data_IF_963873782721
#
_entry.id   IF_963873782721
#
_cell.length_a   1.000
_cell.length_b   1.000
_cell.length_c   1.000
_cell.angle_alpha   90.00
_cell.angle_beta   90.00
_cell.angle_gamma   90.00
#
_symmetry.space_group_name_H-M   'P 1'
#
loop_
_entity.id
_entity.type
_entity.pdbx_description
1 polymer ?
#
# COMPACT_ATOMS: atom_id res chain seq x y z
N UNK A 1 28.77 -31.67 -19.84
CA UNK A 1 27.40 -31.51 -19.15
C UNK A 1 28.49 -31.27 -17.54
N UNK A 2 27.72 -29.95 -17.59
CA UNK A 2 27.67 -29.00 -16.12
C UNK A 2 26.85 -28.20 -16.14
N UNK A 3 25.63 -28.46 -14.91
CA UNK A 3 24.67 -28.22 -14.61
C UNK A 3 24.86 -26.30 -14.54
N UNK A 4 23.98 -25.71 -15.32
CA UNK A 4 23.72 -24.37 -15.31
C UNK A 4 22.17 -23.94 -14.94
N UNK A 5 22.16 -24.02 -13.30
CA UNK A 5 20.93 -23.63 -12.38
C UNK A 5 21.59 -23.34 -10.94
N UNK A 6 21.98 -22.33 -10.96
CA UNK A 6 22.21 -21.17 -10.07
C UNK A 6 22.24 -19.86 -9.85
N UNK A 7 21.44 -19.02 -11.41
CA UNK A 7 21.60 -17.83 -10.66
C UNK A 7 20.33 -17.42 -10.54
N UNK A 8 19.32 -17.15 -9.76
CA UNK A 8 17.95 -16.77 -9.74
C UNK A 8 17.15 -16.45 -8.55
N UNK A 9 18.42 -16.47 -7.60
CA UNK A 9 17.28 -16.08 -6.13
C UNK A 9 18.36 -14.67 -5.22
N UNK A 10 18.99 -14.26 -5.67
CA UNK A 10 19.62 -13.45 -4.73
C UNK A 10 19.62 -11.74 -5.25
N UNK A 11 18.78 -11.58 -6.49
CA UNK A 11 18.57 -10.56 -6.81
C UNK A 11 17.23 -9.92 -6.14
N UNK A 12 15.83 -10.48 -5.20
CA UNK A 12 15.25 -9.66 -4.76
C UNK A 12 15.91 -9.68 -3.10
N UNK A 13 16.88 -10.40 -2.64
CA UNK A 13 17.39 -10.02 -1.48
C UNK A 13 17.62 -8.30 -1.11
N UNK A 14 18.32 -7.76 -2.56
CA UNK A 14 19.25 -6.63 -2.48
C UNK A 14 18.67 -5.42 -2.62
N UNK A 15 17.30 -5.54 -3.09
CA UNK A 15 16.18 -4.31 -3.07
C UNK A 15 15.87 -3.81 -1.44
N UNK A 16 15.63 -4.88 -1.03
CA UNK A 16 14.96 -4.61 0.52
C UNK A 16 16.19 -3.94 1.43
N UNK A 17 17.27 -4.30 0.89
CA UNK A 17 18.48 -4.01 1.83
C UNK A 17 18.64 -2.01 1.37
N UNK A 18 18.03 -1.66 0.42
CA UNK A 18 18.65 0.06 -0.04
C UNK A 18 17.76 0.45 0.47
N UNK A 19 16.02 0.22 0.87
CA UNK A 19 15.54 0.67 1.21
C UNK A 19 14.89 0.87 2.91
N UNK A 20 15.44 -0.14 3.48
CA UNK A 20 15.76 -0.54 4.73
C UNK A 20 16.74 0.29 5.31
N UNK A 21 17.77 1.01 4.44
CA UNK A 21 18.37 2.13 4.85
C UNK A 21 18.04 3.59 4.82
N UNK A 22 16.95 3.98 4.18
CA UNK A 22 16.20 4.87 3.92
C UNK A 22 15.51 5.19 4.99
N UNK A 23 15.04 4.14 5.90
CA UNK A 23 14.15 4.62 6.63
C UNK A 23 14.57 4.91 8.45
N UNK A 24 14.12 6.32 8.81
CA UNK A 24 14.46 6.21 10.12
C UNK A 24 14.32 5.77 11.22
N UNK A 25 13.47 5.28 11.38
CA UNK A 25 12.32 5.33 12.53
C UNK A 25 12.75 3.97 13.44
N UNK A 26 13.79 3.65 12.66
CA UNK A 26 14.86 2.48 13.80
C UNK A 26 13.92 1.23 14.33
N UNK A 27 12.65 0.68 13.69
CA UNK A 27 11.50 -0.10 13.81
C UNK A 27 11.40 -0.95 12.26
N UNK A 28 12.44 -2.00 12.11
CA UNK A 28 12.60 -3.02 11.05
C UNK A 28 11.31 -3.21 10.29
N UNK A 29 10.34 -3.69 11.24
CA UNK A 29 8.85 -4.02 10.78
C UNK A 29 7.74 -2.95 10.34
N UNK A 30 8.05 -1.72 10.60
CA UNK A 30 7.61 -0.98 10.55
C UNK A 30 8.11 -0.52 8.63
N UNK A 31 9.49 -0.45 9.18
CA UNK A 31 10.14 0.25 8.02
C UNK A 31 9.63 -1.05 6.47
N UNK A 32 9.83 -2.08 6.52
CA UNK A 32 9.49 -2.95 5.80
C UNK A 32 7.79 -2.49 5.25
N UNK A 33 6.73 -2.35 5.82
CA UNK A 33 5.81 -2.51 5.55
C UNK A 33 5.80 -1.67 4.80
N UNK A 34 6.47 0.18 4.75
CA UNK A 34 6.27 1.35 4.18
C UNK A 34 7.14 0.82 2.92
N UNK A 35 7.98 0.43 2.71
CA UNK A 35 8.98 -0.21 1.95
C UNK A 35 8.15 -0.53 0.77
N UNK A 36 7.62 -1.80 1.26
CA UNK A 36 6.55 -2.41 0.80
C UNK A 36 5.08 -1.85 0.05
N UNK A 37 4.82 -0.58 0.73
CA UNK A 37 3.84 0.25 0.22
C UNK A 37 4.61 1.17 -0.83
N UNK A 38 5.60 1.79 -1.01
CA UNK A 38 6.32 2.47 -1.76
C UNK A 38 6.64 1.25 -3.17
N UNK A 39 6.85 0.71 -3.15
CA UNK A 39 7.32 -0.42 -4.23
C UNK A 39 5.78 -0.81 -4.71
N UNK A 40 4.75 -1.26 -4.27
CA UNK A 40 3.45 -1.64 -4.61
C UNK A 40 3.15 -0.09 -5.56
N UNK A 41 3.13 0.87 -4.64
CA UNK A 41 3.05 2.06 -5.50
C UNK A 41 3.27 2.02 -6.98
N UNK A 42 4.65 2.11 -6.79
CA UNK A 42 5.80 2.07 -8.01
C UNK A 42 5.28 0.94 -8.99
N UNK A 43 4.98 0.01 -8.96
CA UNK A 43 3.97 -0.83 -9.96
C UNK A 43 3.11 -0.80 -10.33
N UNK A 44 2.47 -0.24 -9.68
CA UNK A 44 0.58 0.33 -10.10
C UNK A 44 0.90 1.33 -10.98
N UNK A 45 1.95 2.45 -10.55
CA UNK A 45 2.17 3.41 -11.84
C UNK A 45 2.92 3.06 -13.28
N UNK A 46 3.58 1.96 -13.00
CA UNK A 46 4.04 1.35 -14.08
C UNK A 46 3.18 0.71 -15.27
N UNK A 47 2.00 -0.02 -14.21
CA UNK A 47 0.68 -0.76 -14.98
C UNK A 47 0.46 0.89 -15.54
N UNK A 48 -0.12 1.65 -15.00
CA UNK A 48 -0.79 2.97 -15.47
C UNK A 48 -0.69 3.68 -16.44
N UNK A 49 0.30 3.13 -17.46
CA UNK A 49 0.93 3.45 -19.08
C UNK A 49 -0.36 3.89 -19.54
N UNK A 50 -1.13 5.14 -20.61
CA UNK A 50 -1.56 4.78 -21.75
C UNK A 50 -3.14 5.25 -20.95
N UNK A 51 -3.90 4.76 -21.04
CA UNK A 51 -5.30 5.26 -21.01
C UNK A 51 -5.80 5.41 -19.54
N UNK A 52 -4.65 5.13 -18.69
CA UNK A 52 -5.24 5.56 -17.13
C UNK A 52 -4.19 6.41 -16.63
N UNK A 53 -3.16 7.11 -18.01
CA UNK A 53 -2.58 8.50 -17.59
C UNK A 53 -3.58 9.65 -17.05
N UNK A 54 -3.82 9.51 -16.38
CA UNK A 54 -5.10 11.01 -16.02
C UNK A 54 -4.99 11.14 -14.71
N UNK A 55 -6.34 11.78 -14.09
CA UNK A 55 -6.22 11.91 -12.39
C UNK A 55 -5.47 10.33 -11.63
N UNK A 56 -6.61 9.04 -12.40
CA UNK A 56 -5.65 8.25 -11.05
C UNK A 56 -4.45 8.30 -11.17
N UNK A 57 -3.83 8.15 -12.09
CA UNK A 57 -1.90 8.42 -11.85
C UNK A 57 -1.71 9.23 -11.35
N UNK A 58 -2.11 10.23 -11.46
CA UNK A 58 -1.60 11.71 -10.33
C UNK A 58 -1.97 11.28 -9.02
N UNK A 59 -2.83 10.87 -8.65
CA UNK A 59 -3.43 10.19 -7.58
C UNK A 59 -2.60 9.54 -6.92
N UNK A 60 -2.07 8.29 -7.70
CA UNK A 60 -1.10 7.26 -6.95
C UNK A 60 0.02 7.68 -7.01
N UNK A 61 0.86 8.72 -8.23
CA UNK A 61 1.81 9.54 -7.55
C UNK A 61 2.09 9.92 -6.41
N UNK A 62 0.82 10.68 -6.07
CA UNK A 62 0.58 11.61 -4.99
C UNK A 62 0.83 10.89 -3.70
N UNK A 63 0.18 9.49 -3.61
CA UNK A 63 -0.37 8.67 -2.31
C UNK A 63 1.34 8.01 -2.39
N UNK A 64 2.41 7.54 -3.46
CA UNK A 64 3.61 7.38 -3.53
C UNK A 64 4.71 8.23 -2.67
N UNK A 65 4.61 9.86 -3.42
CA UNK A 65 4.63 10.92 -2.67
C UNK A 65 4.73 10.43 -1.27
N UNK A 66 3.60 10.63 -0.61
CA UNK A 66 3.04 10.72 1.32
C UNK A 66 4.06 9.78 1.62
N UNK A 67 3.99 8.32 1.20
CA UNK A 67 4.91 6.93 1.20
C UNK A 67 6.16 6.99 1.45
N UNK A 68 6.48 8.06 0.91
CA UNK A 68 8.55 8.32 0.87
C UNK A 68 8.53 9.58 1.66
N UNK A 69 7.75 10.27 1.81
CA UNK A 69 7.63 10.96 3.09
C UNK A 69 7.65 10.82 4.06
N UNK A 70 6.93 9.05 4.48
CA UNK A 70 6.58 8.21 5.86
C UNK A 70 8.26 8.10 6.15
N UNK A 71 9.07 7.46 4.99
CA UNK A 71 10.21 6.57 5.12
C UNK A 71 11.02 7.57 5.68
N UNK A 72 11.37 8.81 5.52
CA UNK A 72 12.19 10.40 5.30
C UNK A 72 11.66 11.12 6.94
N UNK A 73 10.22 10.66 7.39
CA UNK A 73 9.82 11.30 8.48
C UNK A 73 10.67 11.08 9.89
N UNK A 74 10.22 11.77 10.67
CA UNK A 74 10.99 12.01 12.22
C UNK A 74 10.07 11.43 13.14
N UNK A 75 10.34 10.59 13.71
CA UNK A 75 9.72 9.73 14.84
C UNK A 75 8.20 10.57 15.42
N UNK A 76 8.41 11.94 15.50
CA UNK A 76 7.45 12.57 16.21
C UNK A 76 5.97 13.20 15.78
N UNK A 77 6.60 12.38 14.33
CA UNK A 77 5.81 13.54 12.95
C UNK A 77 5.27 11.89 12.92
N UNK A 78 5.39 10.68 13.10
CA UNK A 78 5.46 9.42 12.39
C UNK A 78 3.77 9.34 11.81
N UNK A 79 2.84 9.12 12.76
CA UNK A 79 1.89 8.70 12.61
C UNK A 79 0.66 9.82 12.02
N UNK A 80 1.19 11.19 11.82
CA UNK A 80 0.44 12.04 11.19
C UNK A 80 1.21 11.73 9.65
N UNK A 81 2.41 11.60 9.43
CA UNK A 81 2.61 11.43 8.20
C UNK A 81 1.97 10.29 7.11
N UNK A 82 1.23 9.07 8.42
CA UNK A 82 1.56 7.50 7.84
C UNK A 82 -0.41 8.17 7.29
N UNK A 83 -0.85 8.78 8.69
CA UNK A 83 -2.44 9.00 8.24
C UNK A 83 -2.57 10.16 6.60
N UNK A 84 -1.66 11.11 6.61
CA UNK A 84 -1.89 11.28 5.29
C UNK A 84 -1.08 10.53 4.21
N UNK A 85 -0.80 9.82 4.19
CA UNK A 85 -0.08 8.49 3.37
C UNK A 85 -1.29 7.31 3.14
N UNK A 86 -2.26 7.08 4.09
CA UNK A 86 -3.06 6.32 4.21
C UNK A 86 -4.54 7.33 3.30
N UNK A 87 -4.85 8.24 3.59
CA UNK A 87 -5.61 9.39 3.03
C UNK A 87 -5.35 9.66 2.13
N UNK A 88 -4.44 9.54 1.54
CA UNK A 88 -4.16 9.46 -0.28
C UNK A 88 -4.22 8.26 -0.64
N UNK A 89 -3.73 7.21 -0.35
CA UNK A 89 -4.27 6.30 -1.42
C UNK A 89 -5.56 5.20 -1.24
N UNK A 90 -6.26 5.83 -0.17
CA UNK A 90 -7.32 6.04 -0.66
C UNK A 90 -8.86 7.02 -1.45
N UNK A 91 -8.08 8.06 -1.21
CA UNK A 91 -8.71 8.69 -2.96
C UNK A 91 -7.60 8.36 -4.05
N UNK A 92 -6.56 7.50 -4.14
CA UNK A 92 -6.39 7.12 -5.42
C UNK A 92 -7.03 6.09 -5.69
N UNK A 93 -7.59 5.08 -4.71
CA UNK A 93 -8.40 3.91 -4.95
C UNK A 93 -9.41 4.26 -5.76
N UNK A 94 -10.21 5.08 -5.01
CA UNK A 94 -11.61 5.84 -5.68
C UNK A 94 -11.28 6.43 -7.06
N UNK A 95 -10.35 6.76 -7.53
CA UNK A 95 -9.73 7.80 -9.02
C UNK A 95 -9.66 6.33 -9.84
N UNK A 96 -8.65 5.37 -9.85
CA UNK A 96 -8.22 4.37 -10.31
C UNK A 96 -9.84 3.39 -10.79
N UNK A 97 -10.73 3.49 -9.79
CA UNK A 97 -12.03 2.41 -10.16
C UNK A 97 -12.95 3.35 -10.42
N UNK A 98 -12.68 4.90 -10.43
CA UNK A 98 -13.18 6.37 -11.65
C UNK A 98 -13.17 6.04 -13.03
N UNK A 99 -11.59 5.95 -12.69
CA UNK A 99 -11.19 6.03 -14.68
C UNK A 99 -11.14 4.11 -15.02
N UNK A 100 -11.45 3.59 -14.39
CA UNK A 100 -11.53 2.09 -14.71
C UNK A 100 -12.86 1.93 -15.59
N UNK A 101 -14.16 2.42 -14.24
CA UNK A 101 -15.21 2.45 -15.42
C UNK A 101 -15.30 3.12 -16.21
N UNK A 102 -15.11 4.83 -16.19
CA UNK A 102 -15.11 5.44 -17.56
C UNK A 102 -14.40 4.36 -18.98
N UNK A 103 -13.45 3.82 -19.01
CA UNK A 103 -12.49 2.75 -19.87
C UNK A 103 -13.64 1.49 -20.37
N UNK A 104 -14.57 1.18 -19.39
CA UNK A 104 -15.56 0.34 -19.35
C UNK A 104 -14.67 -0.99 -20.00
N UNK A 105 -14.91 -2.31 -20.42
CA UNK A 105 -14.01 -3.67 -20.55
C UNK A 105 -12.98 -3.78 -21.05
N UNK A 106 -12.03 -2.73 -21.73
CA UNK A 106 -11.33 -3.04 -22.81
C UNK A 106 -10.06 -2.73 -21.70
N UNK A 107 -10.07 -2.68 -20.73
CA UNK A 107 -8.98 -2.25 -19.55
C UNK A 107 -8.68 -3.11 -17.87
N UNK A 108 -10.27 -3.90 -18.24
CA UNK A 108 -10.34 -4.95 -16.74
C UNK A 108 -8.96 -5.14 -16.28
N UNK A 109 -8.65 -5.99 -16.71
CA UNK A 109 -7.55 -6.80 -16.82
C UNK A 109 -6.10 -5.84 -15.58
N UNK A 110 -5.81 -4.69 -16.41
CA UNK A 110 -4.99 -3.36 -16.00
C UNK A 110 -5.59 -2.76 -14.52
N UNK A 111 -7.05 -2.49 -14.48
CA UNK A 111 -7.88 -2.25 -13.39
C UNK A 111 -7.81 -2.96 -11.88
N UNK A 112 -7.90 -4.30 -12.54
CA UNK A 112 -7.86 -5.56 -11.26
C UNK A 112 -6.24 -5.00 -10.93
N UNK A 113 -4.84 -5.45 -11.14
CA UNK A 113 -3.93 -5.19 -10.93
C UNK A 113 -3.61 -4.11 -10.32
N UNK A 114 -3.22 -2.84 -10.79
CA UNK A 114 -3.48 -1.64 -10.15
C UNK A 114 -3.81 -1.52 -9.04
N UNK A 115 -5.78 -1.71 -9.31
CA UNK A 115 -6.30 -1.79 -7.71
C UNK A 115 -5.96 -2.58 -6.46
N UNK A 116 -5.12 -4.02 -7.34
CA UNK A 116 -4.21 -4.47 -6.53
C UNK A 116 -3.43 -4.30 -5.32
N UNK A 117 -2.07 -3.45 -6.16
CA UNK A 117 -0.96 -2.54 -5.68
C UNK A 117 -1.86 -1.76 -5.02
N UNK A 118 -2.62 -0.84 -5.43
CA UNK A 118 -3.39 -0.05 -4.33
C UNK A 118 -3.62 -0.38 -2.68
N UNK A 119 -4.22 -1.63 -2.93
CA UNK A 119 -4.70 -1.92 -1.71
C UNK A 119 -3.80 -2.99 -1.23
N UNK A 120 -2.64 -3.58 -1.87
CA UNK A 120 -1.39 -3.84 -0.78
C UNK A 120 -0.95 -2.75 0.16
N UNK A 121 -0.66 -1.42 -1.00
CA UNK A 121 -0.28 -0.36 -0.20
C UNK A 121 -1.04 -0.03 0.90
N UNK A 122 -2.14 0.26 0.84
CA UNK A 122 -3.28 0.40 2.13
C UNK A 122 -3.15 -0.45 3.40
N UNK A 123 -2.84 -2.38 2.72
CA UNK A 123 -2.84 -2.89 3.82
C UNK A 123 -1.39 -2.51 4.75
N UNK A 124 -0.60 -2.30 3.95
CA UNK A 124 0.62 -1.50 4.57
C UNK A 124 0.72 -0.70 5.36
N UNK A 125 0.28 0.06 5.00
CA UNK A 125 0.01 1.84 5.36
C UNK A 125 -1.19 1.28 6.92
N UNK A 126 -1.99 0.16 6.74
CA UNK A 126 -2.75 0.13 8.12
C UNK A 126 -2.29 -0.51 9.01
N UNK A 127 -1.22 -1.81 8.76
CA UNK A 127 -0.47 -2.27 10.06
C UNK A 127 0.73 -1.29 10.39
N UNK A 128 1.13 -0.71 9.33
CA UNK A 128 2.42 0.31 9.97
C UNK A 128 1.74 0.92 11.26
N UNK A 129 0.54 1.66 11.12
CA UNK A 129 0.13 2.06 12.16
C UNK A 129 0.02 1.29 13.25
N UNK A 130 -0.83 0.11 13.42
CA UNK A 130 -0.54 -0.76 13.84
C UNK A 130 0.49 -1.12 14.78
N UNK A 131 2.07 -1.02 14.05
CA UNK A 131 2.98 -1.54 14.66
C UNK A 131 3.76 -0.31 15.35
N UNK A 132 3.46 1.13 15.08
CA UNK A 132 4.57 1.70 15.64
C UNK A 132 3.39 3.19 16.58
N UNK A 133 1.92 2.74 16.93
CA UNK A 133 0.67 3.75 17.27
C UNK A 133 1.41 4.05 18.64
N UNK A 134 1.28 4.99 19.29
CA UNK A 134 2.20 5.44 20.44
C UNK A 134 1.10 5.06 21.43
N UNK A 135 -0.67 5.01 21.49
CA UNK A 135 -1.59 4.41 22.25
C UNK A 135 -2.06 3.33 21.79
N UNK A 136 -1.72 2.17 23.21
CA UNK A 136 -2.35 0.86 22.91
C UNK A 136 -3.60 0.89 22.83
N UNK A 137 -4.77 1.59 23.24
CA UNK A 137 -6.15 1.42 22.84
C UNK A 137 -6.65 1.70 21.25
N UNK A 138 -5.51 2.19 20.99
CA UNK A 138 -5.96 2.88 19.49
C UNK A 138 -5.42 1.61 18.70
N UNK A 139 -4.12 0.98 19.00
CA UNK A 139 -3.36 0.13 18.66
C UNK A 139 -4.59 -1.20 18.16
N UNK A 140 -5.25 -1.58 19.68
CA UNK A 140 -5.74 -2.81 19.67
C UNK A 140 -6.85 -2.44 19.05
N UNK A 141 -7.66 -0.80 18.82
CA UNK A 141 -8.69 -0.84 17.52
C UNK A 141 -8.22 -1.44 16.20
N UNK A 142 -7.18 -0.77 15.82
CA UNK A 142 -6.82 -0.77 14.39
C UNK A 142 -6.31 -2.94 14.02
N UNK A 143 -5.68 -3.66 15.00
CA UNK A 143 -5.20 -5.03 15.01
C UNK A 143 -7.33 -5.44 15.03
N UNK A 144 -7.60 -4.72 15.69
CA UNK A 144 -9.03 -5.65 15.32
C UNK A 144 -9.64 -5.35 13.93
N UNK A 145 -9.87 -4.21 13.47
CA UNK A 145 -10.31 -4.02 11.96
C UNK A 145 -9.35 -4.74 11.32
N UNK A 146 -7.98 -5.07 11.57
CA UNK A 146 -7.34 -6.28 10.73
C UNK A 146 -7.56 -7.26 10.30
N UNK A 147 -7.62 -8.41 11.91
CA UNK A 147 -8.70 -9.13 12.29
C UNK A 147 -9.53 -9.57 11.41
N UNK A 148 -10.77 -8.52 11.10
CA UNK A 148 -12.06 -8.48 10.45
C UNK A 148 -11.89 -8.58 9.19
N UNK A 149 -10.86 -8.20 8.72
CA UNK A 149 -10.38 -8.11 7.51
C UNK A 149 -10.02 -9.39 6.45
N UNK A 150 -9.42 -10.76 7.66
CA UNK A 150 -8.46 -11.69 7.28
C UNK A 150 -9.45 -12.56 6.66
N UNK A 151 -10.87 -12.73 6.71
CA UNK A 151 -11.75 -13.68 6.00
C UNK A 151 -12.26 -13.05 5.17
N UNK A 152 -11.86 -12.13 4.62
CA UNK A 152 -12.14 -11.51 2.84
C UNK A 152 -11.21 -11.91 2.09
N UNK A 153 -9.97 -12.01 2.64
CA UNK A 153 -8.78 -12.23 1.95
C UNK A 153 -8.83 -13.53 1.66
N UNK A 154 -9.49 -14.46 2.01
CA UNK A 154 -9.49 -16.20 1.68
C UNK A 154 -10.41 -16.67 0.99
N UNK A 155 -11.71 -15.72 1.67
CA UNK A 155 -13.33 -16.40 0.74
C UNK A 155 -14.00 -16.01 -0.19
N UNK A 156 -13.76 -14.38 0.20
CA UNK A 156 -14.51 -13.39 -0.57
C UNK A 156 -13.38 -13.25 -2.15
N UNK A 157 -14.45 -12.77 -3.19
CA UNK A 157 -13.60 -12.17 -4.55
C UNK A 157 -12.38 -10.92 -4.15
N UNK A 158 -11.40 -10.87 -4.81
CA UNK A 158 -10.40 -10.37 -4.54
C UNK A 158 -11.45 -8.57 -4.53
N UNK A 159 -11.94 -8.42 -5.47
CA UNK A 159 -12.36 -7.00 -5.51
C UNK A 159 -13.48 -6.92 -4.30
N UNK A 160 -14.22 -7.72 -3.94
CA UNK A 160 -14.73 -7.32 -2.27
C UNK A 160 -14.01 -7.14 -1.57
N UNK A 161 -12.56 -8.02 -0.89
CA UNK A 161 -11.76 -8.01 -0.22
C UNK A 161 -11.20 -6.44 -0.42
N UNK A 162 -10.51 -5.78 -1.44
CA UNK A 162 -10.18 -4.46 -1.84
C UNK A 162 -11.36 -3.39 -1.21
N UNK A 163 -12.61 -3.71 -1.84
CA UNK A 163 -13.44 -2.52 -1.27
C UNK A 163 -13.64 -2.37 0.35
N UNK A 164 -13.28 -4.09 0.91
CA UNK A 164 -13.42 -3.88 2.32
C UNK A 164 -12.32 -3.15 2.89
N UNK A 165 -11.06 -3.09 2.49
CA UNK A 165 -9.55 -2.74 2.73
C UNK A 165 -9.87 -1.01 2.46
N UNK A 166 -10.08 -0.68 1.70
CA UNK A 166 -10.47 0.48 1.63
C UNK A 166 -11.52 1.48 3.01
N UNK A 167 -12.93 0.63 2.72
CA UNK A 167 -13.42 0.84 3.97
C UNK A 167 -13.31 0.99 5.26
N UNK A 168 -12.35 -0.47 5.50
CA UNK A 168 -11.48 -0.23 7.29
C UNK A 168 -10.30 1.01 6.66
N UNK A 169 -9.74 1.17 5.78
CA UNK A 169 -9.04 2.36 5.74
C UNK A 169 -9.51 3.83 6.10
N UNK A 170 -10.88 3.78 5.59
CA UNK A 170 -11.74 4.88 6.35
C UNK A 170 -11.88 5.05 7.70
N UNK A 171 -12.49 4.13 8.25
CA UNK A 171 -12.50 3.65 9.86
C UNK A 171 -11.58 3.74 10.53
N UNK A 172 -10.17 3.56 10.03
CA UNK A 172 -9.24 3.75 10.70
C UNK A 172 -8.82 5.04 10.93
N UNK A 173 -9.27 5.83 9.70
CA UNK A 173 -8.76 7.49 9.90
C UNK A 173 -9.76 7.88 10.95
N UNK A 174 -11.07 7.74 11.11
CA UNK A 174 -11.75 8.15 12.38
C UNK A 174 -11.19 8.39 13.53
N UNK A 175 -10.13 6.95 13.77
CA UNK A 175 -10.10 6.57 15.49
C UNK A 175 -8.37 7.42 15.53
N UNK A 176 -7.80 7.93 14.13
CA UNK A 176 -6.28 7.94 14.38
C UNK A 176 -6.50 9.33 14.27
#
# INVERSE_FOLDING_TARGET
MVSSRFIFLVTVLIISEAIADECKVGNKEFCDLIGDAHKANEDGIKLMNGALNGNATKGLKLADKRVVEVLKGEKEQLITAVKKALQAELSAFVQVKADCYTLGHNYDETCEKVTFEIAYATLGLIMAIAEVHPDTATKTKVENIISDLIPYMFIEPASLYRNALHASGKKILTII
#
